data_IF_729553866799
#
_entry.id   IF_729553866799
#
_cell.length_a   1.000
_cell.length_b   1.000
_cell.length_c   1.000
_cell.angle_alpha   90.00
_cell.angle_beta   90.00
_cell.angle_gamma   90.00
#
_symmetry.space_group_name_H-M   'P 1'
#
loop_
_entity.id
_entity.type
_entity.pdbx_description
1 polymer ?
#
# COMPACT_ATOMS: atom_id res chain seq x y z
N UNK A 1 4.02 35.37 0.79
CA UNK A 1 2.96 35.05 2.15
C UNK A 1 3.46 34.40 3.34
N UNK A 2 4.09 33.34 3.17
CA UNK A 2 4.88 32.67 4.25
C UNK A 2 6.45 33.01 3.93
N UNK A 3 7.25 32.94 4.91
CA UNK A 3 8.81 33.35 5.42
C UNK A 3 9.70 31.34 5.15
N UNK A 4 8.80 30.68 6.17
CA UNK A 4 8.74 29.15 6.35
C UNK A 4 7.83 28.51 6.15
N UNK A 5 8.23 26.70 6.28
CA UNK A 5 6.98 25.99 6.06
C UNK A 5 7.01 26.32 7.74
N UNK A 6 5.60 25.13 8.03
CA UNK A 6 5.16 25.00 9.99
C UNK A 6 6.29 23.42 10.22
N UNK A 7 6.25 22.62 9.52
CA UNK A 7 7.23 21.45 9.70
C UNK A 7 8.75 21.57 10.06
N UNK A 8 9.30 22.53 8.79
CA UNK A 8 10.64 23.18 8.83
C UNK A 8 11.51 24.05 10.04
N UNK A 9 10.26 23.96 10.82
CA UNK A 9 11.08 25.05 11.92
C UNK A 9 11.73 24.64 13.00
N UNK A 10 13.10 25.13 13.83
CA UNK A 10 14.11 24.37 14.40
C UNK A 10 14.64 25.20 15.39
N UNK A 11 15.84 24.94 15.90
CA UNK A 11 16.38 25.75 16.86
C UNK A 11 17.36 27.23 16.21
N UNK A 12 17.77 27.07 14.90
CA UNK A 12 17.84 27.68 14.15
C UNK A 12 17.13 29.04 13.58
N UNK A 13 16.52 28.62 14.36
CA UNK A 13 14.93 29.98 13.48
C UNK A 13 14.58 30.59 15.47
N UNK A 14 15.49 30.35 16.49
CA UNK A 14 15.07 30.77 17.61
C UNK A 14 15.43 31.98 17.40
N UNK A 15 14.40 33.06 17.95
CA UNK A 15 14.23 34.70 18.00
C UNK A 15 14.10 35.64 16.67
N UNK A 16 14.21 34.58 16.15
CA UNK A 16 13.58 35.12 14.78
C UNK A 16 11.81 35.40 14.40
N UNK A 17 11.95 36.53 13.53
CA UNK A 17 10.36 36.66 13.14
C UNK A 17 10.13 35.86 11.80
N UNK A 18 8.79 34.77 12.31
CA UNK A 18 8.30 34.17 10.84
C UNK A 18 6.84 34.50 10.53
N UNK A 19 6.87 34.36 9.29
CA UNK A 19 5.42 34.06 8.74
C UNK A 19 4.85 32.69 8.30
N UNK A 20 4.36 32.18 8.70
CA UNK A 20 3.29 31.06 9.00
C UNK A 20 1.87 30.78 8.17
N UNK A 21 2.22 30.16 7.24
CA UNK A 21 0.70 29.93 6.32
C UNK A 21 0.08 28.55 6.23
N UNK A 22 -0.93 28.07 7.33
CA UNK A 22 -1.58 26.77 7.00
C UNK A 22 -2.49 26.74 7.57
N UNK A 23 -3.39 25.08 7.83
CA UNK A 23 -4.70 25.50 8.56
C UNK A 23 -4.74 24.55 10.08
N UNK A 24 -5.21 25.00 10.21
CA UNK A 24 -5.30 24.78 12.36
C UNK A 24 -5.83 23.40 12.48
N UNK A 25 -4.74 22.63 12.97
CA UNK A 25 -4.82 21.07 12.93
C UNK A 25 -5.86 21.18 14.09
N UNK A 26 -5.30 21.70 15.21
CA UNK A 26 -6.09 21.68 17.04
C UNK A 26 -5.92 23.04 17.83
N UNK A 27 -6.76 23.71 18.22
CA UNK A 27 -6.88 24.43 19.29
C UNK A 27 -7.21 23.88 20.50
N UNK A 28 -6.40 24.50 21.39
CA UNK A 28 -6.55 24.30 22.91
C UNK A 28 -6.46 25.54 23.44
N UNK A 29 -7.32 26.06 24.67
CA UNK A 29 -7.18 26.92 25.54
C UNK A 29 -6.73 26.24 27.03
N UNK A 30 -5.43 26.98 27.94
CA UNK A 30 -4.72 26.39 28.90
C UNK A 30 -4.68 27.56 29.61
N UNK A 31 -5.61 27.74 30.59
CA UNK A 31 -5.28 29.02 31.82
C UNK A 31 -5.73 30.23 31.11
N UNK A 32 -6.24 30.80 29.80
CA UNK A 32 -6.45 31.94 28.93
C UNK A 32 -5.23 32.48 28.52
N UNK A 33 -3.95 31.26 27.84
CA UNK A 33 -3.15 30.82 26.92
C UNK A 33 -3.87 30.10 25.79
N UNK A 34 -3.87 30.76 24.18
CA UNK A 34 -4.31 29.84 23.32
C UNK A 34 -3.28 29.40 22.40
N UNK A 35 -3.27 28.14 22.23
CA UNK A 35 -2.65 27.18 21.46
C UNK A 35 -2.83 26.76 20.28
N UNK A 36 -2.28 27.21 19.39
CA UNK A 36 -2.89 26.70 17.87
C UNK A 36 -1.59 25.62 17.12
N UNK A 37 -2.18 24.71 17.06
CA UNK A 37 -1.56 23.31 16.39
C UNK A 37 -1.56 24.06 14.71
N UNK A 38 -0.64 24.66 13.99
CA UNK A 38 -0.80 25.01 12.43
C UNK A 38 -0.25 24.02 11.91
N UNK A 39 -0.85 23.22 10.55
CA UNK A 39 -0.26 22.25 9.84
C UNK A 39 -0.61 22.67 8.38
N UNK A 40 1.37 22.25 7.45
CA UNK A 40 0.95 22.38 5.86
C UNK A 40 1.61 21.22 5.63
N UNK A 41 2.12 21.66 4.40
CA UNK A 41 3.14 20.31 3.75
C UNK A 41 3.90 19.70 4.38
N UNK A 42 5.03 20.44 5.39
CA UNK A 42 6.12 20.05 5.62
C UNK A 42 5.57 19.51 7.10
N UNK A 43 4.44 19.75 7.67
CA UNK A 43 4.04 19.26 9.20
C UNK A 43 3.67 20.16 9.81
N UNK A 44 3.79 20.42 11.53
CA UNK A 44 2.80 20.94 12.13
C UNK A 44 3.97 21.74 13.27
N UNK A 45 3.35 23.33 13.42
CA UNK A 45 4.09 24.09 14.22
C UNK A 45 3.18 24.79 15.39
N UNK A 46 3.43 24.71 16.63
CA UNK A 46 2.75 25.21 17.69
C UNK A 46 2.94 26.35 17.34
N UNK A 47 1.98 27.13 17.92
CA UNK A 47 1.91 28.67 17.82
C UNK A 47 1.21 29.02 19.51
N UNK A 48 1.47 29.88 20.22
CA UNK A 48 1.02 30.68 21.82
C UNK A 48 0.39 31.57 21.13
N UNK A 49 -0.78 31.82 21.83
CA UNK A 49 -1.07 33.09 21.78
C UNK A 49 -1.48 33.85 23.19
N UNK A 50 -0.85 34.94 23.64
CA UNK A 50 -0.77 35.15 24.93
C UNK A 50 -1.55 36.24 25.35
N UNK A 51 -2.48 36.55 26.56
CA UNK A 51 -3.67 37.56 26.24
C UNK A 51 -2.83 38.72 26.59
N UNK A 52 -2.36 39.21 26.55
CA UNK A 52 -1.23 40.79 26.61
C UNK A 52 -1.03 40.89 25.18
N UNK A 53 -1.18 40.32 24.21
CA UNK A 53 -1.75 40.51 22.42
C UNK A 53 -3.05 40.39 22.40
N UNK A 54 -4.27 41.91 22.57
CA UNK A 54 -5.38 41.85 23.33
C UNK A 54 -6.11 41.62 21.52
N UNK A 55 -5.47 42.35 20.59
CA UNK A 55 -6.63 41.83 19.55
C UNK A 55 -6.20 40.90 18.20
N UNK A 56 -4.91 40.22 18.85
CA UNK A 56 -4.43 39.20 18.05
C UNK A 56 -5.19 38.02 19.27
N UNK A 57 -5.68 37.74 20.43
CA UNK A 57 -5.82 37.05 21.14
C UNK A 57 -7.93 36.99 21.34
N UNK A 58 -8.35 38.17 21.00
CA UNK A 58 -9.99 38.24 19.96
C UNK A 58 -9.66 37.70 18.66
N UNK A 59 -8.74 37.62 17.93
CA UNK A 59 -9.09 36.81 16.55
C UNK A 59 -8.91 35.24 17.32
N UNK A 60 -7.99 35.27 17.69
CA UNK A 60 -8.00 33.90 18.01
C UNK A 60 -8.88 32.81 18.88
N UNK A 61 -9.41 33.51 19.50
CA UNK A 61 -10.56 32.99 20.81
C UNK A 61 -11.84 32.57 19.11
N UNK A 62 -11.94 33.08 18.11
CA UNK A 62 -12.55 32.96 16.93
C UNK A 62 -12.17 31.73 15.96
N UNK A 63 -11.10 30.98 16.45
CA UNK A 63 -10.49 30.60 15.08
C UNK A 63 -11.60 28.96 15.57
N UNK A 64 -11.50 28.70 14.95
CA UNK A 64 -11.81 26.70 14.44
C UNK A 64 -10.86 25.71 13.92
N UNK A 65 -11.10 24.41 14.03
CA UNK A 65 -10.36 23.76 13.06
C UNK A 65 -10.25 23.60 11.88
N UNK A 66 -9.52 23.74 11.26
CA UNK A 66 -9.37 23.41 9.73
C UNK A 66 -9.98 24.65 9.07
N UNK A 67 -9.68 26.18 9.90
CA UNK A 67 -9.39 27.41 9.42
C UNK A 67 -8.02 27.27 8.64
N UNK A 68 -8.08 28.62 7.74
CA UNK A 68 -6.31 28.79 6.83
C UNK A 68 -6.43 30.20 7.64
N UNK A 69 -4.97 30.17 8.72
CA UNK A 69 -4.77 31.40 8.72
C UNK A 69 -3.14 31.54 8.59
N UNK A 70 -2.80 32.98 8.12
CA UNK A 70 -1.72 33.63 8.32
C UNK A 70 -1.05 34.47 9.61
N UNK A 71 0.26 33.76 10.35
CA UNK A 71 0.38 34.07 11.54
C UNK A 71 1.89 34.75 11.10
N UNK A 72 2.31 35.79 11.65
CA UNK A 72 3.82 36.44 12.38
C UNK A 72 4.01 36.38 13.96
N UNK A 73 5.00 35.74 13.94
CA UNK A 73 5.34 35.73 15.18
C UNK A 73 6.92 35.44 15.33
N UNK A 74 7.17 35.31 16.60
CA UNK A 74 8.81 34.49 16.85
C UNK A 74 9.08 33.63 17.62
N UNK A 75 9.50 32.90 16.97
CA UNK A 75 10.07 31.30 17.53
C UNK A 75 11.03 31.69 18.65
N UNK A 76 10.40 30.79 19.50
CA UNK A 76 10.88 31.14 20.93
C UNK A 76 11.12 28.84 21.25
N UNK A 77 12.00 28.74 22.05
CA UNK A 77 12.43 27.32 22.62
C UNK A 77 11.35 27.10 23.78
N UNK A 78 10.76 26.07 24.06
CA UNK A 78 10.04 25.60 24.61
C UNK A 78 10.60 25.03 26.19
N UNK A 79 10.07 24.88 27.01
CA UNK A 79 10.70 24.88 28.28
C UNK A 79 11.01 23.36 28.14
N UNK A 80 12.03 22.85 29.15
CA UNK A 80 12.59 21.48 28.99
C UNK A 80 11.47 20.63 29.27
N UNK A 81 10.24 20.50 30.19
CA UNK A 81 9.38 19.83 30.51
C UNK A 81 8.41 19.66 29.40
N UNK A 82 8.32 20.46 28.35
CA UNK A 82 7.24 21.03 27.48
C UNK A 82 7.56 20.69 26.19
N UNK A 83 8.62 20.33 26.17
CA UNK A 83 9.05 19.52 24.92
C UNK A 83 8.33 17.96 24.38
N UNK A 84 7.86 18.11 23.18
CA UNK A 84 7.39 17.27 22.31
C UNK A 84 7.75 16.23 21.51
N UNK A 85 8.22 15.32 21.87
CA UNK A 85 9.17 14.51 20.66
C UNK A 85 8.35 13.86 19.90
N UNK A 86 6.60 13.98 19.64
CA UNK A 86 6.09 13.59 18.82
C UNK A 86 6.12 14.14 17.58
N UNK A 87 6.62 15.32 17.53
CA UNK A 87 6.20 16.48 16.05
C UNK A 87 8.02 16.86 16.24
N UNK A 88 8.65 17.13 15.01
CA UNK A 88 9.58 17.45 14.73
C UNK A 88 10.26 18.79 15.45
N UNK A 89 9.09 19.11 15.07
CA UNK A 89 9.24 20.78 15.72
C UNK A 89 9.19 20.78 17.13
N UNK A 90 8.73 19.88 17.74
CA UNK A 90 8.21 20.07 19.34
C UNK A 90 9.26 20.68 20.60
N UNK A 91 10.70 21.07 19.65
CA UNK A 91 11.64 21.86 20.76
C UNK A 91 11.60 23.61 20.64
N UNK A 92 10.59 23.55 19.88
CA UNK A 92 10.29 25.24 19.43
C UNK A 92 9.03 25.33 19.68
N UNK A 93 8.40 26.60 19.79
CA UNK A 93 6.94 27.13 19.22
C UNK A 93 6.80 28.41 19.18
N UNK A 94 6.08 28.98 18.43
CA UNK A 94 6.09 30.75 17.77
C UNK A 94 5.27 31.55 18.69
N UNK A 95 5.62 32.54 19.14
CA UNK A 95 5.04 33.34 20.35
C UNK A 95 4.02 33.96 19.03
N UNK A 96 3.21 33.86 18.72
CA UNK A 96 2.33 34.87 17.90
C UNK A 96 2.07 36.51 17.93
N UNK A 97 2.86 37.13 17.69
CA UNK A 97 2.79 38.81 17.19
C UNK A 97 1.34 39.29 16.69
N UNK A 98 0.82 38.49 15.73
CA UNK A 98 -0.45 38.67 14.70
C UNK A 98 -1.16 37.64 13.88
N UNK A 99 -2.39 37.54 13.98
CA UNK A 99 -3.03 36.67 13.28
C UNK A 99 -3.85 37.48 12.17
N UNK A 100 -3.84 36.58 10.99
CA UNK A 100 -5.06 36.55 10.05
C UNK A 100 -5.59 35.87 9.44
N UNK A 101 -6.73 36.00 9.80
CA UNK A 101 -8.00 34.86 9.44
C UNK A 101 -8.01 34.97 7.60
N UNK A 102 -7.34 33.71 7.04
CA UNK A 102 -7.49 33.90 5.48
C UNK A 102 -8.87 33.10 4.85
N UNK A 103 -9.20 32.07 5.44
CA UNK A 103 -10.75 31.49 5.09
C UNK A 103 -11.27 30.68 6.69
N UNK A 104 -12.17 31.06 6.79
CA UNK A 104 -12.96 29.70 7.81
C UNK A 104 -13.96 28.37 7.16
N UNK A 105 -13.43 27.71 7.89
CA UNK A 105 -14.02 26.51 7.54
C UNK A 105 -15.57 25.96 8.77
N UNK A 106 -16.58 25.72 7.13
CA UNK A 106 -17.31 24.99 8.39
C UNK A 106 -17.23 23.80 9.27
N UNK A 107 -18.25 23.49 10.10
CA UNK A 107 -17.72 22.16 11.06
C UNK A 107 -17.23 20.97 10.40
N UNK A 108 -15.98 20.35 10.73
CA UNK A 108 -15.68 19.09 10.21
C UNK A 108 -16.68 17.91 10.39
N UNK A 109 -17.36 17.22 9.17
CA UNK A 109 -18.14 15.65 9.42
C UNK A 109 -17.51 15.23 10.20
N UNK A 110 -16.22 14.60 10.70
CA UNK A 110 -14.99 13.65 11.16
C UNK A 110 -14.10 14.39 11.72
N UNK A 111 -13.20 13.62 12.85
CA UNK A 111 -12.04 14.43 13.39
C UNK A 111 -10.91 13.63 11.71
N UNK A 112 -9.91 14.17 11.82
CA UNK A 112 -8.95 13.79 10.70
C UNK A 112 -8.11 12.90 11.23
N UNK A 113 -7.88 12.94 12.79
CA UNK A 113 -6.91 12.06 13.73
C UNK A 113 -7.70 10.73 14.60
N UNK A 114 -9.02 11.08 13.53
CA UNK A 114 -10.06 9.51 14.51
C UNK A 114 -9.83 8.55 13.53
N UNK A 115 -9.37 6.96 14.17
CA UNK A 115 -9.36 5.98 13.13
C UNK A 115 -10.60 5.08 12.98
N UNK A 116 -11.94 5.58 13.83
CA UNK A 116 -13.11 5.21 13.74
C UNK A 116 -14.08 5.32 12.58
N UNK A 117 -13.82 6.40 12.00
CA UNK A 117 -14.41 7.32 11.27
C UNK A 117 -14.66 6.15 9.19
N UNK A 118 -15.57 5.75 9.74
CA UNK A 118 -16.43 4.27 8.56
C UNK A 118 -15.54 5.04 7.32
N UNK A 119 -15.21 4.09 6.47
CA UNK A 119 -14.84 4.33 5.02
C UNK A 119 -15.92 5.00 4.02
N UNK A 120 -17.08 4.61 4.48
CA UNK A 120 -18.21 5.17 3.56
C UNK A 120 -17.84 7.26 3.88
N UNK A 121 -18.36 7.58 4.83
CA UNK A 121 -17.77 8.63 5.45
C UNK A 121 -16.74 9.29 5.02
N UNK A 122 -15.67 8.77 5.06
CA UNK A 122 -14.41 8.91 4.30
C UNK A 122 -14.33 9.07 2.54
N UNK A 123 -14.87 8.42 1.93
CA UNK A 123 -14.92 8.29 0.85
C UNK A 123 -16.10 9.47 0.19
N UNK A 124 -17.31 9.78 0.99
CA UNK A 124 -18.15 10.77 0.68
C UNK A 124 -17.49 12.42 1.11
N UNK A 125 -16.55 12.29 2.50
CA UNK A 125 -15.51 13.16 1.93
C UNK A 125 -14.22 13.52 1.91
N UNK A 126 -13.70 12.33 0.72
CA UNK A 126 -12.92 12.40 0.29
C UNK A 126 -11.39 13.76 0.33
N UNK A 127 -11.94 14.84 -0.05
CA UNK A 127 -10.80 16.01 0.18
C UNK A 127 -10.66 16.10 1.65
N UNK A 128 -11.55 15.90 2.30
CA UNK A 128 -11.12 15.76 3.48
C UNK A 128 -10.49 14.79 4.34
N UNK A 129 -10.31 13.37 3.53
CA UNK A 129 -10.09 12.36 4.12
C UNK A 129 -8.22 12.49 3.65
N UNK A 130 -8.44 12.89 2.44
CA UNK A 130 -6.91 13.65 1.98
C UNK A 130 -5.83 14.45 2.99
N UNK A 131 -6.58 15.32 3.22
CA UNK A 131 -5.64 15.62 4.45
C UNK A 131 -4.94 15.20 5.58
N UNK A 132 -5.43 13.32 5.84
CA UNK A 132 -5.36 12.79 7.26
C UNK A 132 -3.49 12.44 7.00
N UNK A 133 -2.73 12.29 8.04
CA UNK A 133 -1.06 12.62 7.16
C UNK A 133 -0.84 11.37 6.62
N UNK A 134 -1.68 9.50 6.84
CA UNK A 134 -1.32 8.61 6.53
C UNK A 134 -1.87 8.53 4.95
N UNK A 135 -2.80 9.23 4.88
CA UNK A 135 -3.46 9.62 3.19
C UNK A 135 -2.38 10.57 2.43
N UNK A 136 -1.76 11.69 2.91
CA UNK A 136 -0.86 12.39 2.30
C UNK A 136 0.89 11.50 2.20
N UNK A 137 0.71 10.25 2.86
CA UNK A 137 1.92 9.88 3.17
C UNK A 137 1.65 8.68 2.02
N UNK A 138 0.87 8.12 1.98
CA UNK A 138 0.43 7.53 0.41
C UNK A 138 0.61 8.03 -0.90
N UNK A 139 0.00 9.23 -0.90
CA UNK A 139 -0.23 10.11 -2.32
C UNK A 139 1.83 10.06 -2.60
N UNK A 140 2.20 10.63 -1.79
CA UNK A 140 3.73 11.35 -1.37
C UNK A 140 4.49 10.06 -2.38
N UNK A 141 4.44 8.83 -1.20
CA UNK A 141 5.21 7.38 -1.72
C UNK A 141 4.88 7.23 -3.35
N UNK A 142 3.33 7.26 -3.74
CA UNK A 142 2.94 6.70 -5.00
C UNK A 142 4.30 7.58 -5.92
N UNK A 143 3.85 9.01 -5.93
CA UNK A 143 4.45 10.31 -6.66
C UNK A 143 5.91 9.83 -6.86
N UNK A 144 6.93 9.91 -5.15
CA UNK A 144 7.83 8.90 -5.58
C UNK A 144 8.16 7.58 -6.29
N UNK A 145 7.42 6.71 -5.91
CA UNK A 145 7.59 5.31 -6.69
C UNK A 145 8.03 5.87 -8.26
N UNK A 146 6.61 6.70 -9.03
CA UNK A 146 5.88 6.94 -10.04
C UNK A 146 7.67 7.63 -10.75
N UNK A 147 8.42 8.08 -9.98
CA UNK A 147 9.05 9.45 -10.52
C UNK A 147 10.68 8.37 -10.56
N UNK A 148 10.39 7.27 -9.73
CA UNK A 148 11.60 6.68 -9.51
C UNK A 148 12.05 5.69 -11.29
N UNK A 149 10.11 5.01 -11.42
CA UNK A 149 10.25 4.14 -12.29
C UNK A 149 10.86 4.86 -13.73
N UNK A 150 10.41 6.16 -13.44
CA UNK A 150 10.40 6.83 -14.73
C UNK A 150 11.82 6.80 -14.95
N UNK A 151 12.92 7.31 -14.36
CA UNK A 151 14.30 7.82 -14.33
C UNK A 151 15.05 6.34 -14.03
N UNK A 152 14.92 5.07 -13.91
CA UNK A 152 14.86 3.85 -13.78
C UNK A 152 15.02 3.60 -15.53
N UNK A 153 13.92 3.46 -15.69
CA UNK A 153 13.84 3.10 -17.34
C UNK A 153 14.19 4.49 -18.25
N UNK A 154 13.99 5.45 -18.02
CA UNK A 154 15.31 6.49 -19.09
C UNK A 154 16.75 5.87 -19.16
N UNK A 155 17.24 5.81 -18.06
CA UNK A 155 18.43 5.24 -17.96
C UNK A 155 19.16 4.15 -18.20
N UNK A 156 18.06 3.46 -18.60
CA UNK A 156 18.04 2.19 -19.21
C UNK A 156 17.83 2.23 -21.17
N UNK A 157 17.93 3.36 -21.27
CA UNK A 157 17.09 3.31 -22.97
C UNK A 157 16.06 2.91 -23.18
N UNK A 158 14.60 3.21 -22.30
CA UNK A 158 13.46 2.96 -22.35
C UNK A 158 13.59 4.43 -22.86
N UNK A 159 11.85 4.33 -23.61
CA UNK A 159 10.98 5.50 -24.28
C UNK A 159 9.81 5.42 -24.05
N UNK A 160 9.35 6.68 -22.69
CA UNK A 160 7.75 6.87 -22.30
C UNK A 160 7.37 7.19 -23.77
N UNK A 161 6.42 6.78 -23.71
CA UNK A 161 5.64 6.93 -25.52
C UNK A 161 4.44 6.88 -24.94
N UNK A 162 3.52 8.13 -25.00
CA UNK A 162 1.78 8.01 -24.99
C UNK A 162 1.23 7.19 -25.46
N UNK A 163 0.29 6.23 -25.47
CA UNK A 163 -0.98 5.86 -26.41
C UNK A 163 -2.15 5.91 -26.36
N UNK A 164 -3.01 5.82 -27.14
CA UNK A 164 -4.64 6.47 -26.97
C UNK A 164 -5.28 5.42 -26.28
N UNK A 165 -5.97 6.29 -25.91
CA UNK A 165 -7.44 5.78 -24.31
C UNK A 165 -8.27 5.20 -24.98
N UNK A 166 -8.99 5.78 -26.20
CA UNK A 166 -10.01 5.63 -27.13
C UNK A 166 -9.53 4.77 -28.53
N UNK A 167 -9.76 3.49 -28.02
CA UNK A 167 -9.25 2.65 -29.14
C UNK A 167 -10.14 1.38 -29.35
N UNK A 168 -9.91 0.56 -30.55
CA UNK A 168 -10.59 -0.27 -30.82
C UNK A 168 -10.44 -1.61 -29.57
N UNK A 169 -11.99 -2.32 -29.53
CA UNK A 169 -11.71 -3.30 -28.53
C UNK A 169 -10.41 -4.42 -28.74
N UNK A 170 -9.99 -4.93 -27.99
CA UNK A 170 -9.27 -6.12 -27.86
C UNK A 170 -9.25 -7.05 -26.55
N UNK A 171 -9.28 -8.17 -27.57
CA UNK A 171 -10.00 -9.58 -26.82
C UNK A 171 -8.35 -10.12 -25.56
N UNK A 172 -8.55 -9.10 -24.37
CA UNK A 172 -6.95 -9.18 -23.58
C UNK A 172 -7.46 -10.34 -22.75
N UNK A 173 -8.82 -10.89 -22.71
CA UNK A 173 -9.29 -11.81 -21.29
C UNK A 173 -10.11 -10.94 -20.12
N UNK A 174 -10.34 -9.76 -19.88
CA UNK A 174 -11.29 -9.40 -19.15
C UNK A 174 -12.15 -8.52 -20.04
N UNK A 175 -13.24 -7.72 -19.55
CA UNK A 175 -14.18 -7.37 -20.60
C UNK A 175 -14.22 -6.20 -20.63
N UNK A 176 -14.58 -5.24 -22.04
CA UNK A 176 -13.81 -3.99 -21.93
C UNK A 176 -15.03 -2.74 -22.12
N UNK A 177 -14.36 -1.68 -21.00
CA UNK A 177 -15.69 -0.46 -20.67
C UNK A 177 -15.77 0.11 -22.23
N UNK A 178 -16.97 0.59 -22.83
CA UNK A 178 -17.08 0.53 -23.84
C UNK A 178 -17.77 2.29 -23.77
N UNK A 179 -17.25 3.12 -24.44
CA UNK A 179 -17.58 4.86 -24.83
C UNK A 179 -18.01 4.92 -26.07
N UNK A 180 -19.16 5.39 -25.93
CA UNK A 180 -20.37 5.85 -27.51
C UNK A 180 -20.11 6.90 -28.17
N UNK A 181 -19.72 6.20 -29.21
CA UNK A 181 -19.42 7.76 -30.39
C UNK A 181 -20.38 8.65 -30.36
N UNK A 182 -20.36 9.85 -30.46
CA UNK A 182 -20.65 10.89 -30.43
C UNK A 182 -21.23 11.50 -32.21
N UNK A 183 -20.13 11.15 -32.73
CA UNK A 183 -19.85 11.38 -34.31
C UNK A 183 -20.14 10.25 -35.03
N UNK A 184 -19.90 8.90 -34.40
CA UNK A 184 -20.32 7.79 -35.49
C UNK A 184 -21.10 6.84 -34.73
N UNK A 185 -22.65 6.89 -35.41
CA UNK A 185 -23.97 6.72 -34.89
C UNK A 185 -23.59 5.30 -35.00
N UNK A 186 -24.22 4.22 -33.52
CA UNK A 186 -23.96 2.97 -33.69
C UNK A 186 -22.21 2.14 -33.09
N UNK A 187 -21.65 3.18 -33.14
CA UNK A 187 -19.95 3.11 -32.79
C UNK A 187 -19.92 2.79 -31.82
N UNK A 188 -18.68 2.41 -30.88
CA UNK A 188 -17.55 2.64 -29.66
C UNK A 188 -16.50 2.44 -30.08
N UNK A 189 -15.40 3.06 -29.24
CA UNK A 189 -14.71 2.95 -28.33
C UNK A 189 -14.35 2.00 -27.08
N UNK A 190 -12.92 1.17 -27.37
CA UNK A 190 -12.93 0.87 -26.00
C UNK A 190 -11.67 1.17 -25.26
N UNK A 191 -11.94 1.56 -23.98
CA UNK A 191 -10.99 1.63 -22.47
C UNK A 191 -9.92 0.73 -23.22
N UNK A 192 -8.56 0.94 -23.14
CA UNK A 192 -7.56 0.08 -22.91
C UNK A 192 -7.74 -0.89 -21.98
N UNK A 193 -7.32 -2.58 -21.55
CA UNK A 193 -6.88 -3.48 -20.80
C UNK A 193 -5.42 -3.45 -20.61
N UNK A 194 -4.78 -3.19 -21.87
CA UNK A 194 -3.47 -2.59 -21.11
C UNK A 194 -3.11 -1.75 -22.79
N UNK A 195 -2.20 -1.10 -22.98
CA UNK A 195 -1.75 -0.84 -24.46
C UNK A 195 -0.87 -1.79 -25.31
N UNK A 196 -1.23 -3.16 -25.53
CA UNK A 196 -0.40 -4.55 -26.03
C UNK A 196 -0.44 -4.32 -27.45
N UNK A 197 -1.58 -3.16 -28.33
CA UNK A 197 -1.82 -3.21 -29.97
C UNK A 197 -0.56 -2.24 -29.77
N UNK A 198 -1.12 -1.11 -29.47
CA UNK A 198 0.35 0.22 -29.92
C UNK A 198 1.64 -0.22 -29.96
N UNK A 199 2.16 -1.08 -28.27
CA UNK A 199 3.19 -0.99 -27.77
C UNK A 199 4.09 -2.33 -29.00
N UNK A 200 3.04 -2.96 -29.30
CA UNK A 200 3.74 -4.09 -30.31
C UNK A 200 3.64 -3.38 -31.77
N UNK A 201 3.03 -2.65 -32.36
CA UNK A 201 3.31 -1.72 -33.63
C UNK A 201 4.36 -1.03 -33.10
N UNK A 202 5.01 -0.45 -31.86
CA UNK A 202 6.09 0.21 -31.96
C UNK A 202 7.22 -0.62 -31.71
N UNK A 203 7.41 -1.83 -31.48
CA UNK A 203 8.27 -2.74 -31.87
C UNK A 203 8.71 -3.07 -33.35
N UNK A 204 7.79 -3.12 -33.94
CA UNK A 204 7.45 -3.28 -35.64
C UNK A 204 7.82 -2.48 -36.29
N UNK A 205 7.98 -1.04 -35.53
CA UNK A 205 8.55 0.03 -36.22
C UNK A 205 9.65 0.30 -35.70
N UNK A 206 10.45 -0.32 -35.02
CA UNK A 206 11.99 -0.09 -34.55
C UNK A 206 12.37 0.82 -33.30
N UNK A 207 11.17 0.61 -32.63
CA UNK A 207 11.62 0.93 -31.17
C UNK A 207 11.52 -0.18 -29.71
N UNK A 208 12.73 0.00 -30.18
CA UNK A 208 13.50 -1.50 -29.03
C UNK A 208 13.01 -1.23 -27.84
N UNK A 209 13.24 -0.59 -26.94
CA UNK A 209 12.80 -0.60 -25.60
C UNK A 209 11.71 0.88 -25.37
N UNK A 210 10.18 0.31 -25.24
CA UNK A 210 9.11 1.02 -24.70
C UNK A 210 8.93 1.00 -23.31
N UNK A 211 8.60 2.26 -22.66
CA UNK A 211 8.06 1.92 -21.60
C UNK A 211 6.82 2.67 -20.97
N UNK A 212 5.48 2.86 -20.49
CA UNK A 212 4.66 3.74 -20.28
C UNK A 212 3.92 3.91 -18.88
N UNK A 213 4.00 4.68 -17.96
CA UNK A 213 3.13 4.25 -16.99
C UNK A 213 1.65 4.85 -16.71
N UNK A 214 0.89 4.26 -17.54
CA UNK A 214 -0.67 4.19 -18.26
C UNK A 214 -1.57 3.36 -17.17
N UNK A 215 -2.37 4.44 -17.43
CA UNK A 215 -3.86 3.35 -16.97
C UNK A 215 -4.70 2.65 -17.76
N UNK A 216 -5.02 1.83 -17.40
CA UNK A 216 -5.82 0.24 -17.89
C UNK A 216 -6.94 0.22 -17.12
N UNK A 217 -8.00 -0.12 -17.43
CA UNK A 217 -9.46 -0.74 -17.55
C UNK A 217 -9.66 -1.85 -17.85
N UNK A 218 -10.37 -2.64 -16.83
CA UNK A 218 -10.43 -3.83 -16.68
C UNK A 218 -12.39 -4.25 -16.32
N UNK A 219 -13.54 -4.25 -16.76
CA UNK A 219 -14.65 -4.91 -16.08
C UNK A 219 -14.46 -6.13 -15.96
N UNK A 220 -14.24 -6.33 -14.81
CA UNK A 220 -13.95 -7.54 -13.83
C UNK A 220 -14.54 -7.82 -12.34
N UNK A 221 -15.27 -8.55 -11.66
CA UNK A 221 -15.24 -8.96 -10.68
C UNK A 221 -14.37 -8.38 -9.74
N UNK A 222 -14.65 -7.25 -8.66
CA UNK A 222 -13.58 -6.63 -7.96
C UNK A 222 -13.35 -8.15 -7.08
N UNK A 223 -12.23 -7.64 -6.31
CA UNK A 223 -11.64 -8.16 -5.49
C UNK A 223 -10.79 -7.11 -4.05
N UNK A 224 -10.15 -7.66 -2.97
CA UNK A 224 -9.32 -6.96 -2.39
C UNK A 224 -8.21 -6.05 -2.82
N UNK A 225 -7.66 -6.95 -4.34
CA UNK A 225 -6.67 -6.08 -4.60
C UNK A 225 -6.92 -5.90 -6.19
N UNK A 226 -8.06 -5.64 -6.22
CA UNK A 226 -8.23 -5.25 -8.03
C UNK A 226 -9.29 -4.21 -8.37
N UNK A 227 -8.96 -3.70 -8.59
CA UNK A 227 -9.91 -2.26 -9.04
C UNK A 227 -9.83 -1.98 -10.60
N UNK A 228 -10.94 -1.94 -11.24
CA UNK A 228 -11.67 -1.83 -12.47
C UNK A 228 -10.66 -0.41 -13.55
N UNK A 229 -10.10 0.52 -12.24
CA UNK A 229 -9.28 1.31 -13.58
C UNK A 229 -7.78 1.49 -12.43
N UNK A 230 -6.54 0.77 -12.91
CA UNK A 230 -5.71 0.82 -12.42
C UNK A 230 -4.46 1.35 -13.24
N UNK A 231 -3.05 1.57 -12.74
CA UNK A 231 -1.86 1.93 -13.19
C UNK A 231 -0.95 0.70 -13.31
N UNK A 232 -0.38 0.48 -14.85
CA UNK A 232 0.81 -0.31 -14.66
C UNK A 232 2.13 0.52 -15.13
N UNK A 233 3.11 0.04 -14.54
CA UNK A 233 4.44 0.15 -15.59
C UNK A 233 4.05 -0.90 -16.49
N UNK A 234 4.12 -0.63 -18.30
CA UNK A 234 3.88 -1.08 -18.82
C UNK A 234 5.20 -1.56 -20.12
N UNK A 235 5.89 -2.23 -20.16
CA UNK A 235 7.13 -2.44 -20.69
C UNK A 235 7.10 -3.17 -21.90
N UNK A 236 7.69 -2.93 -22.92
CA UNK A 236 8.05 -3.88 -24.48
C UNK A 236 9.43 -3.50 -25.54
N UNK A 237 10.38 -5.21 -25.28
CA UNK A 237 11.56 -4.92 -25.90
C UNK A 237 11.25 -5.68 -26.81
N UNK A 238 12.25 -5.10 -28.02
CA UNK A 238 12.95 -6.50 -28.86
C UNK A 238 14.32 -6.32 -28.07
N UNK A 239 15.38 -7.39 -28.83
CA UNK A 239 15.96 -8.35 -28.85
C UNK A 239 16.72 -8.74 -27.36
N UNK A 240 16.22 -8.61 -26.27
CA UNK A 240 16.06 -9.57 -24.98
C UNK A 240 15.89 -10.58 -24.61
N UNK A 241 16.20 -11.90 -24.12
CA UNK A 241 15.76 -12.55 -23.85
C UNK A 241 15.19 -12.35 -22.13
N UNK A 242 14.41 -13.86 -21.57
CA UNK A 242 14.66 -13.91 -20.52
C UNK A 242 14.90 -13.49 -19.26
N UNK A 243 16.26 -14.22 -19.27
CA UNK A 243 17.13 -13.65 -18.38
C UNK A 243 17.12 -12.21 -18.11
N UNK A 244 17.25 -11.43 -19.60
CA UNK A 244 18.44 -10.24 -19.59
C UNK A 244 17.04 -9.02 -18.59
N UNK A 245 16.07 -9.42 -19.18
CA UNK A 245 14.40 -8.74 -19.25
C UNK A 245 14.08 -9.21 -17.45
N UNK A 246 14.58 -10.32 -16.94
CA UNK A 246 13.72 -10.57 -15.32
C UNK A 246 14.94 -9.52 -14.81
N UNK A 247 16.33 -9.85 -15.28
CA UNK A 247 17.52 -9.45 -14.36
C UNK A 247 17.03 -7.45 -14.21
N UNK A 248 16.74 -7.25 -15.29
CA UNK A 248 16.37 -5.64 -15.21
C UNK A 248 15.26 -5.29 -14.53
N UNK A 249 14.36 -6.25 -14.63
CA UNK A 249 13.30 -5.68 -13.57
C UNK A 249 13.30 -6.14 -12.06
N UNK A 250 14.22 -7.15 -11.87
CA UNK A 250 14.72 -7.55 -10.24
C UNK A 250 15.54 -6.11 -10.32
N UNK A 251 16.25 -5.69 -10.79
CA UNK A 251 17.38 -4.52 -10.18
C UNK A 251 16.26 -2.97 -9.91
N UNK A 252 15.63 -3.13 -10.82
CA UNK A 252 14.68 -2.26 -10.53
C UNK A 252 13.84 -2.21 -9.49
N UNK A 253 13.62 -3.35 -9.23
CA UNK A 253 12.60 -3.24 -7.65
C UNK A 253 13.42 -3.32 -6.59
N UNK A 254 14.71 -3.83 -6.76
CA UNK A 254 15.67 -3.81 -5.28
C UNK A 254 15.69 -2.45 -5.50
N UNK A 255 16.23 -1.77 -6.39
CA UNK A 255 16.68 -0.25 -6.18
C UNK A 255 15.56 0.52 -5.99
N UNK A 256 14.15 0.43 -6.07
CA UNK A 256 12.74 0.87 -5.90
C UNK A 256 12.99 0.74 -4.23
N UNK A 257 12.93 -0.53 -3.70
CA UNK A 257 12.66 -0.25 -2.40
C UNK A 257 14.06 0.30 -1.52
N UNK A 258 15.11 0.14 -2.13
CA UNK A 258 16.10 0.55 -1.44
C UNK A 258 16.26 2.37 -0.89
N UNK A 259 15.96 3.33 -2.36
CA UNK A 259 15.31 4.71 -2.45
C UNK A 259 14.54 4.94 -1.52
N UNK A 260 13.29 4.15 -1.96
CA UNK A 260 11.75 4.76 -1.16
C UNK A 260 11.19 4.33 -0.11
N UNK A 261 11.83 3.05 0.34
CA UNK A 261 11.77 2.15 1.78
C UNK A 261 12.97 2.23 2.81
N UNK A 262 14.38 2.32 2.01
CA UNK A 262 15.36 2.31 2.60
C UNK A 262 15.39 0.88 3.20
N UNK A 263 15.29 -0.55 2.25
CA UNK A 263 15.27 -1.61 2.18
C UNK A 263 15.67 -2.48 1.35
N UNK A 264 16.79 -2.83 1.62
CA UNK A 264 17.92 -3.58 1.06
C UNK A 264 17.27 -4.96 0.81
N UNK A 265 16.84 -5.41 -0.72
CA UNK A 265 16.62 -6.10 -0.90
C UNK A 265 17.33 -7.69 -1.12
N UNK A 266 16.88 -9.28 -1.47
CA UNK A 266 18.59 -10.17 -1.70
C UNK A 266 18.62 -9.42 -3.08
N UNK A 267 19.95 -10.00 -3.10
CA UNK A 267 20.50 -9.46 -4.45
C UNK A 267 20.04 -10.41 -5.49
N UNK A 268 19.65 -11.29 -5.54
CA UNK A 268 19.18 -12.35 -6.46
C UNK A 268 17.46 -12.83 -5.66
N UNK A 269 16.49 -12.95 -6.57
CA UNK A 269 14.90 -13.27 -6.22
C UNK A 269 15.20 -14.89 -6.26
N UNK A 270 14.67 -15.76 -5.27
CA UNK A 270 14.51 -17.41 -5.50
C UNK A 270 13.72 -17.73 -7.10
N UNK A 271 13.94 -18.52 -7.72
CA UNK A 271 13.19 -18.75 -8.82
C UNK A 271 12.98 -20.51 -8.42
N UNK A 272 11.66 -20.62 -8.92
CA UNK A 272 10.62 -21.23 -8.67
C UNK A 272 9.86 -22.37 -9.92
N UNK A 273 9.65 -23.25 -9.77
CA UNK A 273 9.50 -23.36 -11.31
C UNK A 273 7.91 -23.93 -10.83
N UNK A 274 7.02 -23.65 -11.31
CA UNK A 274 5.19 -24.00 -11.43
C UNK A 274 5.03 -25.37 -11.13
N UNK A 275 5.41 -26.41 -11.54
CA UNK A 275 5.58 -28.04 -10.73
C UNK A 275 6.31 -27.91 -9.29
N UNK A 276 7.29 -27.23 -8.84
CA UNK A 276 7.60 -27.06 -7.77
C UNK A 276 6.45 -26.62 -6.84
N UNK A 277 6.56 -25.13 -7.21
CA UNK A 277 5.01 -24.18 -6.43
C UNK A 277 4.05 -25.09 -6.13
N UNK A 278 3.26 -25.99 -6.79
CA UNK A 278 2.08 -26.41 -6.91
C UNK A 278 2.16 -27.72 -5.90
N UNK A 279 3.58 -28.68 -6.00
CA UNK A 279 3.87 -29.57 -5.14
C UNK A 279 4.19 -29.17 -4.25
N UNK A 280 5.18 -28.25 -3.33
CA UNK A 280 5.67 -27.47 -2.38
C UNK A 280 4.31 -26.77 -1.94
N UNK A 281 3.44 -26.11 -2.15
CA UNK A 281 2.30 -25.27 -1.78
C UNK A 281 0.98 -25.06 -2.39
N UNK A 282 1.04 -26.31 -3.42
CA UNK A 282 -0.63 -26.12 -3.71
C UNK A 282 -1.08 -24.70 -4.48
N UNK A 283 0.02 -23.80 -4.95
CA UNK A 283 0.00 -22.42 -5.69
C UNK A 283 1.12 -22.34 -6.56
N UNK A 284 0.52 -21.22 -7.56
CA UNK A 284 1.32 -20.68 -8.39
C UNK A 284 2.07 -19.56 -8.11
N UNK A 285 1.60 -19.34 -7.63
CA UNK A 285 2.71 -17.94 -6.83
C UNK A 285 2.29 -18.02 -4.87
N UNK A 286 3.16 -18.79 -4.48
CA UNK A 286 3.19 -19.19 -2.96
C UNK A 286 3.56 -17.67 -1.89
N UNK A 287 3.54 -17.60 -1.16
CA UNK A 287 3.88 -16.41 -0.49
C UNK A 287 4.95 -17.34 0.80
N UNK A 288 6.50 -16.92 -0.14
CA UNK A 288 7.64 -17.41 0.71
C UNK A 288 7.71 -17.26 2.10
N UNK A 289 7.27 -16.36 2.34
CA UNK A 289 7.40 -15.76 3.79
C UNK A 289 6.53 -17.08 5.10
N UNK A 290 5.71 -17.69 4.42
CA UNK A 290 5.24 -18.96 5.33
C UNK A 290 5.89 -20.01 4.71
N UNK A 291 6.41 -21.01 5.75
CA UNK A 291 7.31 -21.96 5.40
C UNK A 291 6.46 -23.53 5.54
N UNK A 292 5.18 -23.61 5.14
CA UNK A 292 4.81 -24.47 5.31
C UNK A 292 4.34 -25.15 4.09
N UNK A 293 5.03 -25.98 3.78
CA UNK A 293 5.56 -26.81 2.64
C UNK A 293 4.46 -28.52 2.77
N UNK A 294 3.83 -28.94 1.66
CA UNK A 294 3.44 -29.91 1.72
C UNK A 294 4.63 -31.45 1.29
N UNK A 295 4.72 -31.97 2.21
CA UNK A 295 5.50 -32.87 1.88
C UNK A 295 4.55 -34.04 1.70
N UNK A 296 5.42 -35.19 0.32
CA UNK A 296 4.82 -36.05 -0.12
C UNK A 296 5.21 -37.28 0.53
N UNK A 297 4.39 -38.06 0.61
CA UNK A 297 3.95 -39.21 1.90
C UNK A 297 3.59 -40.58 1.24
N UNK A 298 3.58 -41.01 -0.48
CA UNK A 298 2.93 -41.84 -1.07
C UNK A 298 3.64 -43.29 -0.40
N UNK A 299 4.93 -43.11 -0.47
CA UNK A 299 5.67 -44.42 -0.23
C UNK A 299 5.05 -44.46 1.16
N UNK A 300 5.10 -43.99 2.30
CA UNK A 300 4.88 -44.62 3.46
C UNK A 300 3.75 -45.06 3.41
N UNK A 301 2.91 -44.35 2.48
CA UNK A 301 1.21 -44.22 2.20
C UNK A 301 0.62 -45.76 1.67
N UNK A 302 1.43 -46.33 0.56
CA UNK A 302 1.30 -47.20 0.05
C UNK A 302 1.02 -48.32 0.57
N UNK A 303 1.16 -49.12 1.99
CA UNK A 303 1.19 -50.39 2.13
C UNK A 303 0.23 -50.14 3.84
N UNK A 304 -0.33 -48.69 4.20
CA UNK A 304 -1.36 -48.88 4.80
C UNK A 304 -2.33 -49.33 4.85
N UNK A 305 -3.23 -50.18 5.46
CA UNK A 305 -4.52 -50.84 5.78
C UNK A 305 -5.61 -49.78 5.31
N UNK A 306 -5.78 -48.60 5.48
CA UNK A 306 -6.59 -47.80 5.27
C UNK A 306 -6.49 -46.94 3.57
N UNK A 307 -7.83 -47.49 3.28
CA UNK A 307 -7.54 -47.35 1.35
C UNK A 307 -7.80 -45.80 1.09
N UNK A 308 -8.12 -44.76 1.79
CA UNK A 308 -8.37 -43.49 1.75
C UNK A 308 -6.76 -43.40 1.33
N UNK A 309 -5.75 -43.68 2.06
CA UNK A 309 -4.44 -43.12 2.17
C UNK A 309 -3.83 -43.76 0.60
N UNK A 310 -3.74 -45.28 1.03
CA UNK A 310 -3.16 -46.55 0.24
C UNK A 310 -4.05 -46.10 -1.24
N UNK A 311 -5.06 -46.48 -1.62
CA UNK A 311 -5.67 -45.94 -3.07
C UNK A 311 -4.91 -44.86 -3.48
N UNK A 312 -5.14 -43.47 -2.88
CA UNK A 312 -3.87 -42.74 -3.91
C UNK A 312 -2.71 -42.87 -3.66
N UNK A 313 -2.03 -43.05 -2.72
CA UNK A 313 -0.74 -43.71 -2.69
C UNK A 313 -0.25 -44.75 -3.97
N UNK A 314 -1.16 -45.39 -4.57
CA UNK A 314 -0.87 -46.40 -5.44
C UNK A 314 -1.15 -46.28 -6.62
N UNK A 315 -2.17 -45.28 -6.71
CA UNK A 315 -2.62 -44.87 -8.21
C UNK A 315 -1.29 -43.90 -8.71
N UNK A 316 -1.18 -43.91 -9.92
CA UNK A 316 -0.15 -43.39 -10.87
C UNK A 316 -0.59 -41.40 -10.87
N UNK A 317 -1.66 -41.36 -10.63
CA UNK A 317 -2.52 -39.68 -10.83
C UNK A 317 -2.50 -39.64 -9.27
N UNK A 318 -1.89 -40.45 -8.44
CA UNK A 318 -2.69 -40.11 -6.78
C UNK A 318 -1.73 -39.47 -6.27
N UNK A 319 -1.75 -38.79 -5.29
CA UNK A 319 -0.57 -37.88 -4.40
C UNK A 319 -1.78 -38.03 -2.73
N UNK A 320 -0.42 -38.33 -1.74
CA UNK A 320 -0.93 -38.01 -0.37
C UNK A 320 0.01 -37.22 -0.03
N UNK A 321 -0.22 -36.10 0.36
CA UNK A 321 0.57 -35.16 1.04
C UNK A 321 0.61 -34.71 2.48
N UNK A 322 1.22 -34.62 3.52
CA UNK A 322 1.30 -34.12 4.70
C UNK A 322 1.74 -32.47 4.59
N UNK A 323 0.99 -32.00 5.78
CA UNK A 323 1.59 -30.06 6.01
C UNK A 323 2.14 -30.59 7.55
N UNK A 324 3.26 -30.63 7.23
CA UNK A 324 3.80 -30.06 8.99
C UNK A 324 3.41 -28.90 9.55
N UNK A 325 2.57 -28.90 10.52
CA UNK A 325 2.22 -27.23 11.35
C UNK A 325 3.55 -27.07 12.48
N UNK A 326 4.52 -26.35 12.67
CA UNK A 326 5.27 -26.52 13.78
C UNK A 326 4.68 -25.80 14.70
N UNK A 327 4.75 -26.51 16.04
CA UNK A 327 4.03 -26.15 17.64
C UNK A 327 2.70 -26.22 16.95
N UNK A 328 1.84 -26.96 16.24
CA UNK A 328 0.61 -27.41 15.87
C UNK A 328 -0.05 -28.17 17.29
N UNK A 329 0.85 -29.09 17.92
CA UNK A 329 -0.02 -29.62 19.14
C UNK A 329 -0.70 -28.80 19.72
N UNK A 330 -1.04 -27.37 19.90
CA UNK A 330 -1.20 -26.63 20.85
C UNK A 330 -2.58 -25.76 19.81
N UNK A 331 -3.18 -26.51 18.96
CA UNK A 331 -3.93 -26.37 18.18
C UNK A 331 -5.43 -27.00 18.72
N UNK A 332 -6.47 -26.17 19.00
CA UNK A 332 -7.39 -26.79 19.68
C UNK A 332 -8.63 -27.75 18.99
N UNK A 333 -9.23 -28.69 19.59
CA UNK A 333 -9.99 -29.63 18.70
C UNK A 333 -10.66 -28.69 17.81
N UNK A 334 -12.00 -27.52 18.53
CA UNK A 334 -12.36 -26.64 17.62
C UNK A 334 -11.65 -25.94 17.03
N UNK A 335 -10.10 -25.60 16.42
CA UNK A 335 -10.17 -25.12 15.46
C UNK A 335 -9.93 -25.97 14.25
N UNK A 336 -9.56 -27.37 14.48
CA UNK A 336 -8.94 -28.34 13.74
C UNK A 336 -10.46 -28.58 13.04
N UNK A 337 -11.83 -28.71 13.78
CA UNK A 337 -12.86 -29.06 13.56
C UNK A 337 -13.44 -27.76 12.33
N UNK A 338 -13.18 -26.31 12.97
CA UNK A 338 -13.55 -25.44 12.38
C UNK A 338 -12.43 -25.42 10.60
N UNK A 339 -11.16 -26.20 10.39
CA UNK A 339 -10.09 -26.46 9.69
C UNK A 339 -10.75 -27.78 8.81
N UNK A 340 -11.60 -28.73 9.13
CA UNK A 340 -12.33 -29.51 8.61
C UNK A 340 -13.45 -29.23 7.65
N UNK A 341 -13.98 -28.38 8.50
CA UNK A 341 -15.34 -27.58 7.85
C UNK A 341 -14.97 -26.47 6.55
N UNK A 342 -13.74 -26.31 6.92
CA UNK A 342 -13.27 -24.70 5.43
C UNK A 342 -12.74 -25.37 4.77
N UNK A 343 -12.43 -26.95 4.65
CA UNK A 343 -11.48 -27.93 3.76
C UNK A 343 -12.89 -28.45 3.11
N UNK A 344 -13.35 -28.90 3.53
CA UNK A 344 -14.68 -29.63 3.40
C UNK A 344 -15.71 -28.39 1.70
N UNK A 345 -15.68 -27.42 1.78
CA UNK A 345 -16.10 -25.84 1.15
C UNK A 345 -15.54 -26.27 -0.34
N UNK A 346 -13.81 -26.95 -0.37
CA UNK A 346 -13.23 -27.33 -1.34
C UNK A 346 -13.78 -28.98 -2.00
N UNK A 347 -14.37 -29.58 -1.06
CA UNK A 347 -15.10 -30.56 -1.89
C UNK A 347 -13.94 -32.04 -0.80
N UNK A 348 -13.11 -31.83 0.00
CA UNK A 348 -12.59 -32.50 0.78
C UNK A 348 -13.45 -33.26 1.65
N UNK A 349 -13.66 -34.70 2.01
CA UNK A 349 -14.49 -35.59 2.63
C UNK A 349 -14.12 -35.54 3.95
N UNK A 350 -13.03 -34.57 4.88
CA UNK A 350 -12.64 -34.02 6.08
C UNK A 350 -11.18 -34.03 6.00
N UNK A 351 -10.47 -34.08 7.44
CA UNK A 351 -8.95 -33.42 7.45
C UNK A 351 -8.21 -34.45 7.96
N UNK A 352 -7.68 -35.67 7.61
CA UNK A 352 -6.56 -36.42 8.85
C UNK A 352 -5.63 -35.73 9.34
N UNK A 353 -5.14 -35.46 10.67
CA UNK A 353 -4.66 -35.29 11.48
C UNK A 353 -3.64 -36.21 12.49
N UNK A 354 -2.68 -35.80 12.64
CA UNK A 354 -1.63 -36.44 13.76
C UNK A 354 -1.43 -35.05 14.61
N UNK A 355 -1.33 -35.45 16.22
CA UNK A 355 -1.02 -34.27 17.06
C UNK A 355 0.02 -35.03 17.92
N UNK A 356 1.71 -34.48 17.50
CA UNK A 356 2.56 -35.20 18.40
C UNK A 356 3.01 -33.92 19.40
N UNK A 357 3.39 -34.30 20.66
CA UNK A 357 3.66 -33.61 21.53
C UNK A 357 5.47 -33.93 21.51
N UNK A 358 6.02 -34.97 21.33
CA UNK A 358 7.09 -35.34 21.86
C UNK A 358 8.31 -35.80 20.23
N UNK A 359 9.59 -35.67 21.15
CA UNK A 359 10.64 -35.62 20.12
C UNK A 359 10.71 -37.15 19.47
N UNK A 360 10.75 -37.88 20.79
CA UNK A 360 10.83 -39.35 20.20
C UNK A 360 9.05 -39.89 19.46
N UNK A 361 9.51 -40.79 18.45
CA UNK A 361 7.99 -41.47 18.11
C UNK A 361 8.52 -42.90 18.38
N UNK A 362 8.14 -43.60 19.11
CA UNK A 362 7.48 -45.36 19.26
C UNK A 362 6.45 -45.20 19.15
N UNK A 363 5.85 -44.97 17.81
CA UNK A 363 4.14 -45.47 17.87
C UNK A 363 4.00 -46.54 18.77
N UNK A 364 2.85 -46.73 19.48
CA UNK A 364 2.29 -47.93 19.75
C UNK A 364 1.41 -48.23 18.05
N UNK A 365 1.32 -49.43 18.02
CA UNK A 365 0.67 -49.58 16.47
C UNK A 365 -0.96 -50.00 16.68
N UNK A 366 -1.42 -49.23 18.05
CA UNK A 366 -2.84 -49.39 18.45
C UNK A 366 -3.33 -48.06 18.28
N UNK A 367 -2.88 -46.97 17.64
CA UNK A 367 -3.82 -45.51 17.92
C UNK A 367 -3.72 -45.16 16.97
N UNK A 368 -3.22 -45.93 15.69
CA UNK A 368 -3.92 -45.03 13.89
C UNK A 368 -5.57 -45.76 13.60
N UNK A 369 -6.27 -44.56 14.33
CA UNK A 369 -7.71 -44.25 14.09
C UNK A 369 -7.78 -42.76 13.19
#
# INVERSE_FOLDING_TARGET
MRTHFCGELNKTNLNGEVKLCGWVNRRRDHGGVIFLDVRDKKGIAQVVINPDTADTFKIAETIRNEFVILITGTVVARDSDMVNNKIPTGEIEVLAGNIEILNNSKPMPFQLDSMETSEEVRLKYRYLDLRRDEMQKRLRLRSKVTHFMRDFMDKNDFLDIETPFLTKATPEGARDYLVPSRTHEGSFFALPQSPQLFKQLLMMSGFERYYQIVKCFRDEDLRADRQPEFTQLDVETSFMNEDEITSLMEEMIRELFKEVEEIDLPSKFPTITYKEAINLYGVDRPDMRIPLHMIDVNEIMKDVEFKVFSGPANDEKGRVAALKVQGGASISRKQIDDYTNFVSIYGAKGLAYITVSYTHLTLPTSDLV
#
